data_IF_535372518924
#
_entry.id   IF_535372518924
#
_cell.length_a   1.000
_cell.length_b   1.000
_cell.length_c   1.000
_cell.angle_alpha   90.00
_cell.angle_beta   90.00
_cell.angle_gamma   90.00
#
_symmetry.space_group_name_H-M   'P 1'
#
loop_
_entity.id
_entity.type
_entity.pdbx_description
1 polymer ?
#
# COMPACT_ATOMS: atom_id res chain seq x y z
N UNK A 1 -11.56 -14.11 -12.99
CA UNK A 1 -10.55 -14.67 -11.86
C UNK A 1 -9.33 -15.20 -11.97
N UNK A 2 -9.24 -15.86 -13.35
CA UNK A 2 -8.00 -16.82 -13.59
C UNK A 2 -6.86 -16.16 -13.75
N UNK A 3 -7.41 -14.51 -14.42
CA UNK A 3 -5.92 -14.22 -14.55
C UNK A 3 -5.55 -12.83 -13.37
N UNK A 4 -6.13 -13.16 -12.09
CA UNK A 4 -5.92 -12.48 -10.95
C UNK A 4 -4.60 -12.85 -10.27
N UNK A 5 -4.55 -14.23 -10.28
CA UNK A 5 -3.26 -15.01 -9.89
C UNK A 5 -2.11 -14.86 -10.85
N UNK A 6 -2.40 -14.78 -12.12
CA UNK A 6 -1.25 -14.43 -12.69
C UNK A 6 -0.67 -13.09 -12.57
N UNK A 7 -1.54 -12.03 -12.57
CA UNK A 7 -1.04 -10.71 -12.52
C UNK A 7 -0.38 -10.78 -10.70
N UNK A 8 -0.95 -11.37 -9.70
CA UNK A 8 -0.38 -11.22 -8.33
C UNK A 8 1.15 -11.76 -7.97
N UNK A 9 1.28 -12.67 -9.16
CA UNK A 9 2.93 -13.21 -9.28
C UNK A 9 3.76 -12.13 -9.87
N UNK A 10 3.20 -11.31 -11.04
CA UNK A 10 3.97 -10.21 -11.09
C UNK A 10 4.10 -8.85 -10.40
N UNK A 11 3.80 -8.95 -9.22
CA UNK A 11 4.34 -7.98 -8.31
C UNK A 11 5.63 -7.63 -8.15
N UNK A 12 6.27 -8.99 -7.71
CA UNK A 12 7.83 -9.10 -7.77
C UNK A 12 8.69 -7.51 -8.94
N UNK A 13 7.60 -7.56 -10.05
CA UNK A 13 8.03 -6.92 -11.22
C UNK A 13 7.50 -5.38 -10.69
N UNK A 14 7.32 -4.87 -10.25
CA UNK A 14 6.88 -3.47 -9.23
C UNK A 14 8.31 -2.84 -8.65
N UNK A 15 8.98 -2.13 -9.76
CA UNK A 15 10.27 -1.40 -9.40
C UNK A 15 10.44 0.28 -9.04
N UNK A 16 9.13 0.78 -9.48
CA UNK A 16 9.23 2.53 -8.95
C UNK A 16 8.66 2.29 -7.19
N UNK A 17 9.08 3.25 -6.77
CA UNK A 17 8.90 3.44 -5.46
C UNK A 17 7.36 3.64 -5.43
N UNK A 18 6.53 2.17 -4.15
CA UNK A 18 5.20 1.99 -4.03
C UNK A 18 5.15 1.78 -2.73
N UNK A 19 3.90 2.50 -2.30
CA UNK A 19 3.61 2.70 -1.13
C UNK A 19 1.85 1.82 -0.81
N UNK A 20 1.74 0.64 0.75
CA UNK A 20 0.20 0.62 0.95
C UNK A 20 0.28 1.20 2.08
N UNK A 21 -0.72 2.23 2.86
CA UNK A 21 -1.61 2.74 3.68
C UNK A 21 -2.58 1.61 3.72
N UNK A 22 -2.82 1.09 4.93
CA UNK A 22 -3.45 -0.13 5.23
C UNK A 22 -4.26 0.04 7.03
N UNK A 23 -6.19 0.29 6.61
CA UNK A 23 -5.98 0.17 7.69
C UNK A 23 -6.75 -1.20 8.51
N UNK A 24 -6.05 -1.14 10.15
CA UNK A 24 -5.75 -2.47 10.30
C UNK A 24 -6.77 -3.28 10.75
N UNK A 25 -8.14 -2.40 11.15
CA UNK A 25 -9.59 -3.27 11.36
C UNK A 25 -10.70 -2.93 10.60
N UNK A 26 -9.95 -3.13 9.10
CA UNK A 26 -10.85 -2.97 7.99
C UNK A 26 -11.64 -4.49 7.62
N UNK A 27 -12.85 -4.27 7.46
CA UNK A 27 -13.76 -5.63 7.75
C UNK A 27 -14.18 -5.68 6.47
N UNK A 28 -13.89 -5.23 5.33
CA UNK A 28 -13.91 -5.67 4.18
C UNK A 28 -13.14 -6.29 3.41
N UNK A 29 -11.47 -6.05 3.50
CA UNK A 29 -10.36 -6.57 3.33
C UNK A 29 -9.36 -6.81 4.30
N UNK A 30 -9.14 -7.81 4.53
CA UNK A 30 -8.84 -8.21 5.60
C UNK A 30 -7.04 -8.24 5.96
N UNK A 31 -6.63 -7.33 6.59
CA UNK A 31 -4.94 -7.04 6.39
C UNK A 31 -3.80 -8.44 6.43
N UNK A 32 -4.31 -9.82 6.98
CA UNK A 32 -3.89 -10.66 6.85
C UNK A 32 -3.70 -11.22 5.40
N UNK A 33 -4.57 -11.39 4.57
CA UNK A 33 -4.54 -11.76 3.28
C UNK A 33 -4.29 -10.70 2.21
N UNK A 34 -4.45 -9.28 2.81
CA UNK A 34 -4.71 -8.22 1.47
C UNK A 34 -3.23 -7.28 1.73
N UNK A 35 -2.35 -7.19 3.24
CA UNK A 35 -1.67 -5.96 3.46
C UNK A 35 0.05 -7.06 3.74
N UNK A 36 -0.63 -7.46 4.78
CA UNK A 36 0.50 -8.23 5.81
C UNK A 36 1.58 -9.28 4.47
N UNK A 37 0.87 -9.66 3.57
CA UNK A 37 2.15 -10.63 2.53
C UNK A 37 2.72 -9.46 1.95
N UNK A 38 2.22 -8.57 1.67
CA UNK A 38 2.50 -7.21 0.42
C UNK A 38 4.47 -6.41 0.56
N UNK A 39 4.86 -6.58 1.90
CA UNK A 39 5.99 -6.26 1.86
C UNK A 39 7.58 -7.58 1.28
N UNK A 40 6.85 -8.79 1.69
CA UNK A 40 7.48 -9.68 1.10
C UNK A 40 7.37 -10.02 -0.79
N UNK A 41 6.00 -9.65 -1.48
CA UNK A 41 5.43 -9.56 -2.58
C UNK A 41 6.55 -8.12 -3.66
N UNK A 42 6.16 -7.53 -3.10
CA UNK A 42 7.46 -5.96 -3.65
C UNK A 42 7.95 -5.14 -3.27
N UNK A 43 8.89 -5.44 -3.88
CA UNK A 43 10.22 -5.17 -3.27
C UNK A 43 10.53 -3.79 -3.01
N UNK A 44 10.61 -3.21 -2.04
CA UNK A 44 10.98 -1.67 -1.72
C UNK A 44 9.82 -1.04 -1.00
N UNK A 45 8.67 -1.61 -0.68
CA UNK A 45 7.74 -1.25 -0.26
C UNK A 45 6.98 -0.32 0.88
N UNK A 46 7.02 0.52 1.22
CA UNK A 46 5.99 1.50 2.16
C UNK A 46 4.93 1.15 2.42
N UNK A 47 5.39 0.00 3.70
CA UNK A 47 4.27 -0.44 4.66
C UNK A 47 4.01 0.02 5.59
N UNK A 48 2.49 0.78 5.66
CA UNK A 48 1.75 1.63 6.64
C UNK A 48 0.24 1.03 7.05
N UNK A 49 0.66 -0.19 8.32
CA UNK A 49 -0.24 -0.42 9.13
C UNK A 49 -1.25 0.43 10.01
N UNK A 50 -2.02 1.15 10.24
CA UNK A 50 -2.77 1.91 11.71
C UNK A 50 -4.26 0.87 11.81
N UNK A 51 -3.64 1.03 13.42
CA UNK A 51 -4.75 0.62 14.28
C UNK A 51 -5.95 1.37 14.33
N UNK A 52 -7.22 1.29 14.47
CA UNK A 52 -8.42 1.79 14.73
C UNK A 52 -8.89 2.41 13.28
N UNK A 53 -8.07 1.75 12.26
CA UNK A 53 -8.57 2.37 10.88
C UNK A 53 -9.27 1.64 10.18
N UNK A 54 -10.28 1.56 9.28
CA UNK A 54 -10.97 0.69 8.50
C UNK A 54 -10.70 1.02 7.07
N UNK A 55 -12.01 0.50 6.34
CA UNK A 55 -11.54 0.45 4.93
C UNK A 55 -11.22 1.50 3.88
N UNK A 56 -11.78 2.44 4.33
CA UNK A 56 -11.87 4.09 4.08
C UNK A 56 -11.12 5.12 4.70
N UNK A 57 -9.66 4.75 4.57
CA UNK A 57 -8.67 5.62 5.01
C UNK A 57 -8.71 7.25 4.43
N UNK A 58 -9.25 7.29 2.98
CA UNK A 58 -9.35 8.86 2.38
C UNK A 58 -10.47 9.21 3.18
N UNK A 59 -11.65 8.63 3.30
CA UNK A 59 -12.31 9.35 4.32
C UNK A 59 -11.87 10.06 6.11
N UNK A 60 -11.35 8.54 6.42
CA UNK A 60 -11.67 8.44 7.92
C UNK A 60 -10.30 9.15 8.18
N UNK A 61 -9.25 9.30 7.67
CA UNK A 61 -7.77 9.50 8.00
C UNK A 61 -7.48 11.03 6.96
N UNK A 62 -7.56 11.85 6.00
CA UNK A 62 -7.51 12.36 5.10
C UNK A 62 -6.10 13.08 4.75
N UNK A 63 -5.67 14.06 6.16
CA UNK A 63 -4.47 14.29 6.74
C UNK A 63 -3.53 13.38 6.40
N UNK A 64 -3.72 11.88 7.05
CA UNK A 64 -2.65 11.37 6.92
C UNK A 64 -2.57 10.51 5.56
N UNK A 65 -3.39 10.47 5.11
CA UNK A 65 -3.48 9.98 3.45
C UNK A 65 -2.40 10.50 2.51
N UNK A 66 -2.94 12.38 2.65
CA UNK A 66 -2.28 12.91 2.38
C UNK A 66 -0.72 12.91 2.45
N UNK A 67 -0.50 12.73 3.84
CA UNK A 67 0.88 12.39 4.20
C UNK A 67 2.17 11.47 3.55
N UNK A 68 0.93 10.98 3.35
CA UNK A 68 1.65 9.25 3.01
C UNK A 68 1.78 9.84 1.47
N UNK A 69 0.86 9.92 0.95
CA UNK A 69 1.27 10.05 -0.64
C UNK A 69 2.23 11.10 -1.03
N UNK A 70 2.18 12.31 0.01
CA UNK A 70 3.74 12.75 -0.24
C UNK A 70 4.80 12.40 0.02
N UNK A 71 5.09 11.52 0.94
CA UNK A 71 6.17 10.39 1.57
C UNK A 71 6.55 9.86 0.22
N UNK A 72 5.25 9.35 -0.94
CA UNK A 72 5.63 8.34 -1.58
C UNK A 72 6.20 9.10 -2.53
N UNK A 73 5.78 10.36 -3.04
CA UNK A 73 5.89 11.04 -4.49
C UNK A 73 7.45 11.95 -3.98
N UNK A 74 7.87 12.19 -2.74
CA UNK A 74 9.16 12.49 -2.76
C UNK A 74 10.04 11.46 -2.75
N UNK A 75 9.79 9.86 -2.62
CA UNK A 75 11.16 8.93 -3.24
C UNK A 75 10.82 8.83 -4.20
N UNK A 76 9.63 8.91 -5.11
CA UNK A 76 9.96 8.82 -6.31
C UNK A 76 10.60 9.82 -6.97
N UNK A 77 10.47 11.19 -6.49
CA UNK A 77 10.76 12.21 -7.38
C UNK A 77 12.46 12.57 -7.16
N UNK A 78 12.72 12.23 -6.46
CA UNK A 78 13.99 12.40 -6.15
C UNK A 78 15.34 12.11 -6.59
N UNK A 79 15.07 11.79 -7.74
CA UNK A 79 16.10 12.10 -8.79
C UNK A 79 16.03 12.59 -9.91
N UNK A 80 14.57 13.71 -10.10
CA UNK A 80 14.50 14.45 -11.31
C UNK A 80 14.88 15.85 -11.12
N UNK A 81 15.88 16.12 -9.57
CA UNK A 81 16.06 17.15 -9.02
C UNK A 81 17.35 17.73 -10.53
#
# INVERSE_FOLDING_TARGET
EEDLGRIEQRYGEIVMPAGILFGADDRVIGIAAHGEPMPDKIGGLDFERVQGLGHMPQFAAPERVVAFIERIAARAFAGVA
#
